data_IF_754185622131
#
_entry.id   IF_754185622131
#
_cell.length_a   1.000
_cell.length_b   1.000
_cell.length_c   1.000
_cell.angle_alpha   90.00
_cell.angle_beta   90.00
_cell.angle_gamma   90.00
#
_symmetry.space_group_name_H-M   'P 1'
#
loop_
_entity.id
_entity.type
_entity.pdbx_description
1 polymer ?
#
# COMPACT_ATOMS: atom_id res chain seq x y z
N UNK A 1 2.57 -4.50 21.46
CA UNK A 1 3.87 -5.30 20.36
C UNK A 1 3.36 -6.88 20.72
N UNK A 2 3.98 -7.27 21.45
CA UNK A 2 3.29 -8.84 21.48
C UNK A 2 2.53 -9.55 21.02
N UNK A 3 1.24 -8.43 20.87
CA UNK A 3 0.20 -9.07 20.33
C UNK A 3 0.38 -9.25 18.57
N UNK A 4 1.11 -8.92 17.80
CA UNK A 4 1.54 -8.71 16.81
C UNK A 4 2.58 -9.35 15.90
N UNK A 5 3.48 -10.34 17.22
CA UNK A 5 4.38 -11.58 17.14
C UNK A 5 3.69 -12.83 16.70
N UNK A 6 4.42 -13.33 16.08
CA UNK A 6 4.49 -14.72 15.78
C UNK A 6 5.10 -15.78 16.39
N UNK A 7 4.84 -17.41 17.02
CA UNK A 7 5.69 -18.07 16.61
C UNK A 7 7.41 -18.18 16.46
N UNK A 8 6.91 -17.74 15.18
CA UNK A 8 8.51 -17.32 14.08
C UNK A 8 8.78 -16.09 14.11
N UNK A 9 8.15 -15.29 14.49
CA UNK A 9 8.69 -13.82 14.34
C UNK A 9 8.37 -12.91 15.45
N UNK A 10 9.60 -12.69 16.40
CA UNK A 10 9.33 -11.57 17.21
C UNK A 10 10.22 -10.47 17.00
N UNK A 11 10.47 -9.18 17.41
CA UNK A 11 11.20 -7.89 17.66
C UNK A 11 12.35 -8.22 18.71
N UNK A 12 13.31 -7.89 18.18
CA UNK A 12 14.16 -8.16 19.35
C UNK A 12 14.46 -6.55 19.94
N UNK A 13 14.50 -5.76 19.86
CA UNK A 13 14.84 -4.38 20.75
C UNK A 13 13.04 -3.86 20.86
N UNK A 14 11.96 -4.29 21.20
CA UNK A 14 10.58 -3.86 21.55
C UNK A 14 10.81 -2.55 22.20
N UNK A 15 11.21 -2.23 23.34
CA UNK A 15 11.25 -1.33 23.38
C UNK A 15 12.05 0.03 23.52
N UNK A 16 13.34 -0.28 22.62
CA UNK A 16 13.50 0.73 21.86
C UNK A 16 13.15 1.49 20.58
N UNK A 17 12.40 0.08 20.00
CA UNK A 17 11.47 0.69 18.78
C UNK A 17 10.35 1.48 18.85
N UNK A 18 9.83 1.10 20.38
CA UNK A 18 8.38 1.64 20.63
C UNK A 18 9.18 3.28 21.05
N UNK A 19 9.63 3.13 22.11
CA UNK A 19 10.63 4.77 22.15
C UNK A 19 11.05 5.31 21.10
N UNK A 20 11.66 5.14 20.47
CA UNK A 20 12.76 5.91 19.75
C UNK A 20 12.13 6.09 18.41
N UNK A 21 11.50 5.28 18.26
CA UNK A 21 10.58 5.14 16.69
C UNK A 21 8.82 5.66 16.31
N UNK A 22 8.34 4.54 17.23
CA UNK A 22 6.57 4.60 16.77
C UNK A 22 6.14 5.40 17.80
N UNK A 23 6.49 5.54 18.64
CA UNK A 23 5.86 6.60 19.24
C UNK A 23 6.10 8.15 19.00
N UNK A 24 7.70 8.49 18.61
CA UNK A 24 7.62 9.77 17.92
C UNK A 24 7.08 9.82 16.20
N UNK A 25 7.11 8.88 16.14
CA UNK A 25 5.92 9.20 14.42
C UNK A 25 4.57 9.09 15.07
N UNK A 26 4.06 8.87 15.82
CA UNK A 26 2.73 8.52 16.00
C UNK A 26 2.12 10.07 16.43
N UNK A 27 3.01 10.48 17.70
CA UNK A 27 2.83 11.99 17.90
C UNK A 27 3.20 12.98 16.77
N UNK A 28 3.95 12.79 15.83
CA UNK A 28 3.98 13.76 14.73
C UNK A 28 3.14 13.65 13.48
N UNK A 29 2.36 12.62 13.49
CA UNK A 29 1.21 12.02 12.89
C UNK A 29 -0.17 12.71 13.57
N UNK A 30 0.09 12.51 15.09
CA UNK A 30 -1.34 13.18 15.59
C UNK A 30 -1.43 14.56 15.51
N UNK A 31 0.01 15.37 15.69
CA UNK A 31 0.12 16.89 15.30
C UNK A 31 -0.43 17.22 14.13
N UNK A 32 -0.47 16.56 13.27
CA UNK A 32 -0.57 17.03 11.82
C UNK A 32 -2.08 16.43 11.40
N UNK A 33 -2.30 15.69 11.75
CA UNK A 33 -3.97 15.10 11.91
C UNK A 33 -4.72 15.95 12.41
N UNK A 34 -5.05 17.44 11.27
CA UNK A 34 -6.40 17.97 11.79
C UNK A 34 -7.93 17.16 11.26
N UNK A 35 -8.47 17.70 12.01
CA UNK A 35 -9.93 16.99 12.49
C UNK A 35 -11.35 17.39 10.60
N UNK A 36 -10.41 18.12 9.93
CA UNK A 36 -11.29 18.80 9.00
C UNK A 36 -11.27 17.85 7.55
N UNK A 37 -9.85 16.73 7.69
CA UNK A 37 -10.10 16.31 5.98
C UNK A 37 -8.91 14.76 6.70
N UNK A 38 -8.85 13.57 6.14
CA UNK A 38 -7.95 12.00 6.87
C UNK A 38 -6.73 13.06 6.76
N UNK A 39 -6.30 12.60 7.23
CA UNK A 39 -4.18 12.99 7.04
C UNK A 39 -3.73 11.08 6.80
N UNK A 40 -3.39 11.30 5.27
CA UNK A 40 -2.72 10.06 4.91
C UNK A 40 -1.25 9.89 4.95
N UNK A 41 -0.97 8.90 5.91
CA UNK A 41 0.17 8.30 5.66
C UNK A 41 0.53 7.52 4.65
N UNK A 42 1.10 7.29 3.94
CA UNK A 42 2.35 6.07 3.30
C UNK A 42 3.19 5.03 3.69
N UNK A 43 2.54 3.80 3.81
CA UNK A 43 3.82 2.60 4.23
C UNK A 43 4.59 2.03 3.71
N UNK A 44 5.42 2.35 3.30
CA UNK A 44 6.57 1.39 2.62
C UNK A 44 7.50 0.08 2.94
N UNK A 45 7.94 -0.81 2.23
CA UNK A 45 8.59 -1.54 2.85
C UNK A 45 8.69 -2.99 1.59
N UNK A 46 9.79 -3.72 2.11
CA UNK A 46 9.74 -4.67 1.22
C UNK A 46 8.87 -6.02 1.76
N UNK A 47 8.60 -6.88 1.41
CA UNK A 47 8.06 -8.48 1.98
C UNK A 47 8.88 -8.40 3.36
N UNK A 48 8.40 -9.11 3.83
CA UNK A 48 8.88 -9.08 5.19
C UNK A 48 9.45 -8.25 6.25
N UNK A 49 9.38 -6.83 5.40
CA UNK A 49 9.50 -6.04 6.49
C UNK A 49 8.94 -5.63 7.94
N UNK A 50 7.82 -5.91 8.30
CA UNK A 50 7.06 -5.68 9.02
C UNK A 50 5.99 -4.59 8.96
N UNK A 51 5.70 -3.93 7.96
CA UNK A 51 5.07 -3.31 7.40
C UNK A 51 3.40 -3.15 8.07
N UNK A 52 3.14 -4.85 8.24
CA UNK A 52 1.36 -4.74 9.09
C UNK A 52 1.40 -4.56 10.19
N UNK A 53 2.61 -4.74 10.90
CA UNK A 53 3.24 -4.99 12.45
C UNK A 53 3.10 -3.67 12.66
N UNK A 54 4.05 -3.06 11.90
CA UNK A 54 4.34 -1.36 12.24
C UNK A 54 2.73 -1.06 12.08
N UNK A 55 2.50 -0.92 10.76
CA UNK A 55 0.72 0.05 10.70
C UNK A 55 -0.08 -0.32 11.94
N UNK A 56 -0.22 -1.76 12.48
CA UNK A 56 -1.02 -1.98 13.44
C UNK A 56 -0.64 -1.23 15.10
N UNK A 57 0.49 -1.11 15.10
CA UNK A 57 1.15 -0.36 16.10
C UNK A 57 0.78 1.10 16.65
N UNK A 58 1.09 1.81 15.28
CA UNK A 58 1.27 3.12 14.69
C UNK A 58 -0.12 3.30 15.52
N UNK A 59 -1.15 2.49 14.45
CA UNK A 59 -2.93 2.83 14.95
C UNK A 59 -3.39 2.45 15.99
N UNK A 60 -2.62 1.69 16.98
CA UNK A 60 -3.13 1.49 18.15
C UNK A 60 -2.92 2.92 19.21
N UNK A 61 -1.74 3.01 19.07
CA UNK A 61 -1.23 4.37 19.86
C UNK A 61 -1.75 5.27 19.44
N UNK A 62 -2.12 6.02 18.17
CA UNK A 62 -3.14 7.00 17.45
C UNK A 62 -4.67 6.86 18.25
N UNK A 63 -5.19 5.88 18.26
CA UNK A 63 -6.50 5.59 18.83
C UNK A 63 -6.74 5.65 20.33
N UNK A 64 -5.53 4.69 20.86
CA UNK A 64 -5.51 4.80 22.52
C UNK A 64 -5.18 6.45 23.09
N UNK A 65 -4.39 6.70 22.52
CA UNK A 65 -3.65 7.94 23.52
C UNK A 65 -4.66 9.37 22.45
N UNK A 66 -4.15 9.11 21.84
CA UNK A 66 -5.11 10.79 20.54
C UNK A 66 -5.87 10.62 20.40
N UNK A 67 -6.66 9.69 20.44
CA UNK A 67 -8.21 9.07 20.38
C UNK A 67 -8.48 9.64 18.81
N UNK A 68 -7.87 9.19 17.84
CA UNK A 68 -7.79 9.72 16.52
C UNK A 68 -8.92 7.93 16.00
N UNK A 69 -9.36 8.31 14.93
CA UNK A 69 -10.48 7.25 13.98
C UNK A 69 -9.27 7.03 12.99
N UNK A 70 -8.45 5.87 13.31
CA UNK A 70 -7.33 5.03 12.20
C UNK A 70 -8.18 4.35 11.53
N UNK A 71 -7.51 4.15 10.33
CA UNK A 71 -8.05 2.87 9.35
C UNK A 71 -6.52 2.30 8.79
N UNK A 72 -6.48 1.27 8.63
CA UNK A 72 -5.76 0.70 7.47
C UNK A 72 -5.85 0.34 6.55
N UNK A 73 -5.33 0.43 5.19
CA UNK A 73 -5.60 -0.26 3.96
C UNK A 73 -4.51 -0.51 3.34
N UNK A 74 -4.72 -1.81 2.42
CA UNK A 74 -3.45 -2.44 1.88
C UNK A 74 -3.52 -2.02 0.36
N UNK A 75 -2.64 -1.76 -0.46
CA UNK A 75 -2.69 -1.81 -2.03
C UNK A 75 -3.11 -2.92 -2.47
N UNK A 76 -3.02 -3.83 -1.81
CA UNK A 76 -3.51 -5.07 -2.06
C UNK A 76 -4.73 -5.95 -2.20
N UNK A 77 -5.12 -4.53 -1.55
CA UNK A 77 -7.08 -5.12 -1.34
C UNK A 77 -7.62 -4.30 -2.95
N UNK A 78 -6.77 -3.71 -3.50
CA UNK A 78 -6.71 -3.07 -4.48
C UNK A 78 -6.72 -3.66 -5.94
N UNK A 79 -6.23 -4.75 -6.08
CA UNK A 79 -5.94 -5.61 -7.08
C UNK A 79 -6.92 -5.53 -8.16
N UNK A 80 -6.69 -5.65 -9.55
CA UNK A 80 -7.98 -6.48 -10.46
C UNK A 80 -8.20 -7.06 -10.11
N UNK A 81 -9.07 -7.79 -10.60
CA UNK A 81 -10.05 -9.01 -10.81
C UNK A 81 -8.86 -9.88 -11.64
N UNK A 82 -9.29 -11.31 -11.33
CA UNK A 82 -8.12 -12.34 -12.19
C UNK A 82 -8.82 -12.00 -13.87
N UNK A 83 -9.55 -11.61 -13.84
CA UNK A 83 -10.88 -11.91 -15.74
C UNK A 83 -10.07 -9.85 -16.09
N UNK A 84 -9.79 -9.16 -15.33
CA UNK A 84 -9.34 -7.95 -15.57
C UNK A 84 -7.61 -8.39 -15.70
N UNK A 85 -6.94 -9.10 -15.28
CA UNK A 85 -5.56 -9.31 -15.47
C UNK A 85 -5.24 -10.21 -16.65
N UNK A 86 -6.21 -11.33 -16.89
CA UNK A 86 -6.37 -12.17 -18.01
C UNK A 86 -6.46 -11.28 -19.06
N UNK A 87 -7.58 -10.08 -19.41
CA UNK A 87 -7.55 -9.25 -20.45
C UNK A 87 -6.17 -8.58 -20.76
N UNK A 88 -5.83 -7.82 -19.48
CA UNK A 88 -4.77 -7.06 -19.56
C UNK A 88 -3.41 -7.94 -19.83
N UNK A 89 -3.27 -8.86 -19.59
CA UNK A 89 -1.72 -9.75 -19.97
C UNK A 89 -2.24 -10.54 -21.28
N UNK A 90 -3.03 -10.40 -21.97
CA UNK A 90 -3.61 -10.73 -23.37
C UNK A 90 -3.31 -9.51 -24.22
N UNK A 91 -3.44 -8.10 -23.52
CA UNK A 91 -3.15 -7.30 -24.33
C UNK A 91 -2.00 -6.03 -24.55
N UNK A 92 -1.03 -6.43 -23.23
CA UNK A 92 0.17 -5.89 -22.74
C UNK A 92 1.06 -6.90 -22.89
N UNK A 93 1.20 -7.24 -22.07
CA UNK A 93 2.35 -8.36 -21.72
C UNK A 93 1.91 -9.71 -20.81
N UNK A 94 2.11 -11.23 -20.83
CA UNK A 94 1.75 -12.27 -20.01
C UNK A 94 2.10 -11.97 -18.56
N UNK A 95 3.10 -11.10 -18.73
CA UNK A 95 3.55 -10.77 -16.90
C UNK A 95 2.73 -10.58 -16.17
N UNK A 96 1.92 -9.56 -16.83
CA UNK A 96 0.86 -8.89 -16.05
C UNK A 96 -0.55 -9.56 -15.50
N UNK A 97 -0.27 -11.04 -15.82
CA UNK A 97 -1.39 -11.72 -15.14
C UNK A 97 -1.11 -12.06 -13.92
N UNK A 98 -0.33 -12.21 -13.41
CA UNK A 98 0.31 -12.07 -12.32
C UNK A 98 0.19 -10.96 -10.93
N UNK A 99 -0.40 -10.98 -9.96
CA UNK A 99 -0.43 -9.96 -9.19
C UNK A 99 0.90 -9.74 -9.05
N UNK A 100 0.78 -8.18 -7.99
CA UNK A 100 1.91 -7.52 -7.62
C UNK A 100 2.48 -5.63 -8.32
N UNK A 101 2.55 -5.89 -9.44
CA UNK A 101 3.52 -4.91 -10.15
C UNK A 101 2.50 -3.71 -10.37
N UNK A 102 2.88 -2.32 -10.31
CA UNK A 102 1.96 -1.67 -10.89
C UNK A 102 1.58 -1.55 -12.06
N UNK A 103 0.31 -1.47 -12.35
CA UNK A 103 -0.42 -1.72 -13.22
C UNK A 103 -1.37 -2.69 -13.24
N UNK A 104 -1.26 -3.54 -11.98
CA UNK A 104 -2.28 -4.51 -11.45
C UNK A 104 -3.34 -4.19 -10.59
N UNK A 105 -3.26 -3.05 -10.12
CA UNK A 105 -3.93 -2.68 -9.33
C UNK A 105 -5.15 -1.81 -10.04
N UNK A 106 -6.27 -1.51 -9.41
CA UNK A 106 -7.47 -0.48 -9.72
C UNK A 106 -7.07 0.89 -8.88
N UNK A 107 -6.48 1.79 -9.91
CA UNK A 107 -6.40 3.07 -9.21
C UNK A 107 -7.32 3.71 -9.32
N UNK A 108 -8.37 3.18 -10.18
CA UNK A 108 -8.97 4.38 -10.08
C UNK A 108 -10.25 4.12 -9.13
N UNK A 109 -10.31 2.86 -8.49
CA UNK A 109 -11.12 2.43 -7.15
C UNK A 109 -10.61 3.41 -6.48
N UNK A 110 -8.72 3.17 -5.97
CA UNK A 110 -8.13 3.98 -4.93
C UNK A 110 -8.71 5.26 -4.83
N UNK A 111 -8.43 5.51 -5.84
CA UNK A 111 -8.76 7.25 -6.09
C UNK A 111 -10.14 7.91 -5.82
N UNK A 112 -11.32 6.76 -6.24
CA UNK A 112 -12.66 7.74 -5.70
C UNK A 112 -12.61 7.09 -4.14
N UNK A 113 -11.89 5.87 -3.71
CA UNK A 113 -12.13 5.65 -2.31
C UNK A 113 -11.55 6.97 -1.39
N UNK A 114 -10.27 7.27 -1.88
CA UNK A 114 -9.73 8.44 -1.24
C UNK A 114 -10.49 9.49 -1.40
N UNK A 115 -11.21 10.31 -2.59
CA UNK A 115 -11.97 11.51 -2.90
C UNK A 115 -13.34 11.29 -1.99
N UNK A 116 -13.61 10.11 -1.79
CA UNK A 116 -15.13 9.81 -0.75
C UNK A 116 -14.59 9.73 0.73
N UNK A 117 -13.57 9.55 1.42
CA UNK A 117 -12.64 9.66 2.12
C UNK A 117 -12.52 10.83 3.09
N UNK A 118 -12.38 11.69 1.67
CA UNK A 118 -12.42 13.24 2.13
C UNK A 118 -13.52 14.14 2.49
N UNK A 119 -14.74 13.58 1.92
CA UNK A 119 -15.94 14.32 1.72
C UNK A 119 -16.44 14.93 3.05
N UNK A 120 -16.83 16.06 2.63
CA UNK A 120 -17.70 16.90 4.24
C UNK A 120 -18.87 16.12 4.93
N UNK A 121 -19.47 15.83 3.84
CA UNK A 121 -20.71 14.78 4.24
C UNK A 121 -20.28 13.30 4.39
N UNK A 122 -19.51 12.74 4.97
CA UNK A 122 -19.18 11.43 5.29
C UNK A 122 -20.32 10.12 5.07
N UNK A 123 -20.13 9.20 3.75
CA UNK A 123 -21.14 8.22 3.78
C UNK A 123 -20.43 7.30 3.97
N UNK A 124 -21.05 6.13 4.72
CA UNK A 124 -20.09 4.71 4.57
C UNK A 124 -19.68 4.57 3.10
N UNK A 125 -18.18 3.76 3.31
CA UNK A 125 -17.24 3.29 2.16
C UNK A 125 -17.29 1.87 2.41
N UNK A 126 -17.58 1.47 1.30
CA UNK A 126 -16.72 0.17 1.36
C UNK A 126 -15.26 -0.09 1.03
N UNK A 127 -14.60 -0.90 1.60
CA UNK A 127 -13.11 -1.34 1.47
C UNK A 127 -13.76 -2.28 0.98
N UNK A 128 -12.68 -3.04 -0.69
CA UNK A 128 -12.46 -4.23 -1.18
C UNK A 128 -11.47 -4.76 -0.11
N UNK A 129 -11.87 -5.82 -0.80
CA UNK A 129 -10.90 -6.86 -0.17
C UNK A 129 -10.16 -8.33 -1.01
N UNK A 130 -9.17 -8.59 -0.91
CA UNK A 130 -8.48 -9.47 -1.86
C UNK A 130 -8.14 -10.73 -1.62
N UNK A 131 -8.61 -11.99 -2.04
CA UNK A 131 -8.79 -13.38 -1.47
C UNK A 131 -7.66 -13.73 -2.37
N UNK A 132 -6.20 -13.91 -1.52
CA UNK A 132 -5.09 -14.35 -2.20
C UNK A 132 -5.30 -15.74 -2.40
N UNK A 133 -6.36 -16.56 -1.72
CA UNK A 133 -6.13 -18.11 -1.98
C UNK A 133 -6.44 -18.29 -3.40
N UNK A 134 -7.65 -17.70 -3.89
CA UNK A 134 -8.08 -17.99 -5.34
C UNK A 134 -7.74 -16.53 -5.77
N UNK A 135 -6.72 -16.06 -5.52
CA UNK A 135 -6.40 -14.80 -6.76
C UNK A 135 -7.10 -14.12 -7.04
N UNK A 136 -8.41 -13.77 -6.67
CA UNK A 136 -9.37 -12.84 -7.40
C UNK A 136 -9.75 -12.05 -5.81
N UNK A 137 -10.86 -10.59 -6.72
CA UNK A 137 -11.41 -9.47 -5.17
C UNK A 137 -12.77 -11.28 -4.67
N UNK A 138 -12.70 -10.59 -3.61
CA UNK A 138 -14.31 -10.54 -2.82
C UNK A 138 -15.15 -10.24 -3.84
N UNK A 139 -16.68 -10.39 -3.43
CA UNK A 139 -17.42 -9.85 -3.85
C UNK A 139 -17.93 -8.89 -2.82
N UNK A 140 -18.63 -8.03 -3.74
CA UNK A 140 -18.88 -6.50 -2.40
C UNK A 140 -19.71 -6.46 -1.66
N UNK A 141 -20.09 -7.54 -1.58
CA UNK A 141 -21.37 -7.75 -0.59
C UNK A 141 -20.22 -8.56 0.79
N UNK A 142 -19.53 -8.94 0.39
CA UNK A 142 -17.90 -9.37 1.60
C UNK A 142 -17.17 -8.20 1.83
N UNK A 143 -17.10 -6.73 1.15
CA UNK A 143 -16.02 -5.64 1.46
C UNK A 143 -16.07 -5.38 2.59
N UNK A 144 -15.16 -4.80 3.66
CA UNK A 144 -15.22 -4.29 4.84
C UNK A 144 -16.16 -2.94 4.85
N UNK A 145 -16.50 -2.43 6.06
CA UNK A 145 -17.32 -1.24 5.61
C UNK A 145 -17.04 0.15 6.68
N UNK A 146 -16.36 1.10 6.10
CA UNK A 146 -15.83 2.35 7.27
C UNK A 146 -16.97 3.01 7.09
N UNK A 147 -17.64 3.01 8.21
CA UNK A 147 -19.25 3.63 8.75
C UNK A 147 -18.70 5.39 9.51
N UNK A 148 -17.31 5.22 9.94
CA UNK A 148 -17.13 6.66 10.61
C UNK A 148 -15.95 7.56 9.44
N UNK A 149 -15.84 8.88 10.04
CA UNK A 149 -15.25 9.43 8.97
C UNK A 149 -13.80 9.03 9.59
N UNK A 150 -12.84 8.39 8.57
CA UNK A 150 -11.37 8.41 9.74
C UNK A 150 -10.78 10.06 9.25
N UNK A 151 -9.73 10.63 10.68
CA UNK A 151 -8.97 10.96 10.96
C UNK A 151 -7.83 11.01 10.00
N UNK A 152 -7.14 9.53 10.52
CA UNK A 152 -6.45 9.25 9.61
C UNK A 152 -6.35 7.98 8.82
N UNK A 153 -5.65 7.80 7.70
CA UNK A 153 -5.59 6.55 7.22
C UNK A 153 -4.00 6.20 6.64
N UNK A 154 -3.66 5.09 7.09
CA UNK A 154 -2.38 4.55 6.82
C UNK A 154 -2.49 3.60 5.81
N UNK A 155 -2.15 4.15 5.11
CA UNK A 155 -1.91 3.77 3.17
C UNK A 155 -0.76 2.77 2.71
N UNK A 156 -0.64 1.20 3.13
CA UNK A 156 0.85 0.40 3.20
C UNK A 156 0.87 -0.36 1.98
N UNK A 157 2.14 -1.03 1.56
CA UNK A 157 2.00 -1.50 0.09
C UNK A 157 3.72 -1.91 -0.02
N UNK A 158 4.18 -2.78 -0.69
CA UNK A 158 5.70 -2.57 -1.11
C UNK A 158 6.01 -1.62 -2.04
N UNK A 159 4.83 -1.23 -3.02
CA UNK A 159 5.16 -0.31 -4.09
C UNK A 159 4.76 1.53 -3.77
N UNK A 160 4.39 1.39 -2.63
CA UNK A 160 3.26 2.57 -2.15
C UNK A 160 4.45 3.77 -2.05
N UNK A 161 4.59 4.85 -2.66
CA UNK A 161 5.49 5.88 -3.18
C UNK A 161 6.33 5.75 -4.00
N UNK A 162 6.79 4.65 -4.64
CA UNK A 162 6.95 4.03 -5.82
C UNK A 162 7.27 5.21 -7.52
N UNK A 163 8.30 5.81 -7.22
CA UNK A 163 8.84 6.42 -8.55
C UNK A 163 8.82 5.76 -9.67
N UNK A 164 8.55 6.40 -10.80
CA UNK A 164 9.01 6.44 -12.52
C UNK A 164 10.55 6.48 -12.92
N UNK A 165 11.11 5.58 -13.09
CA UNK A 165 12.38 5.74 -13.45
C UNK A 165 12.75 6.06 -15.01
N UNK A 166 14.17 6.48 -15.38
CA UNK A 166 14.20 6.91 -16.27
C UNK A 166 14.14 6.02 -17.91
N UNK A 167 14.00 6.30 -19.05
CA UNK A 167 13.60 5.67 -20.13
C UNK A 167 15.21 5.09 -20.02
N UNK A 168 16.53 5.85 -20.01
CA UNK A 168 18.03 4.70 -19.65
C UNK A 168 17.70 3.65 -19.00
N UNK A 169 17.75 3.85 -17.86
CA UNK A 169 17.20 3.05 -16.35
C UNK A 169 16.51 1.72 -17.01
N UNK A 170 15.35 1.53 -18.02
CA UNK A 170 15.01 0.73 -18.45
C UNK A 170 15.50 -0.55 -19.34
N UNK A 171 16.30 0.15 -19.70
CA UNK A 171 16.77 -0.54 -21.14
C UNK A 171 17.50 -2.12 -20.42
N UNK A 172 18.38 -1.75 -19.42
CA UNK A 172 19.08 -2.85 -18.80
C UNK A 172 18.38 -3.68 -17.89
N UNK A 173 18.07 -4.85 -18.42
CA UNK A 173 17.31 -6.15 -17.50
C UNK A 173 18.07 -5.72 -16.06
N UNK A 174 17.27 -5.73 -14.71
CA UNK A 174 17.84 -6.04 -13.21
C UNK A 174 17.82 -7.23 -12.92
N UNK A 175 17.18 -8.20 -13.52
CA UNK A 175 17.29 -9.89 -12.78
C UNK A 175 16.70 -10.77 -14.23
N UNK A 176 16.84 -11.83 -13.80
CA UNK A 176 16.80 -12.78 -14.84
C UNK A 176 15.11 -13.20 -15.35
N UNK A 177 14.13 -12.57 -14.10
CA UNK A 177 12.91 -12.47 -14.83
C UNK A 177 12.80 -11.87 -16.25
N UNK A 178 13.10 -10.29 -16.07
CA UNK A 178 12.95 -9.49 -16.98
C UNK A 178 14.36 -9.86 -18.08
N UNK A 179 15.22 -10.31 -17.90
CA UNK A 179 16.07 -11.20 -18.73
C UNK A 179 15.27 -12.26 -19.87
N UNK A 180 14.77 -12.89 -19.08
CA UNK A 180 13.83 -14.36 -19.71
C UNK A 180 12.31 -13.96 -20.59
N UNK A 181 12.09 -13.01 -19.85
CA UNK A 181 10.71 -12.85 -20.79
C UNK A 181 10.37 -10.83 -21.12
N UNK A 182 11.19 -9.97 -20.88
CA UNK A 182 10.68 -8.91 -21.26
C UNK A 182 11.88 -8.29 -22.71
N UNK A 183 12.36 -9.26 -23.23
CA UNK A 183 13.50 -9.03 -24.58
C UNK A 183 12.83 -7.43 -24.98
N UNK A 184 12.03 -7.02 -25.83
CA UNK A 184 11.55 -6.11 -26.06
C UNK A 184 10.88 -4.87 -25.11
N UNK A 185 11.12 -4.67 -23.66
CA UNK A 185 10.84 -3.73 -22.65
C UNK A 185 9.15 -3.32 -22.65
N UNK A 186 8.49 -4.00 -23.41
CA UNK A 186 6.57 -4.00 -23.14
C UNK A 186 6.41 -3.58 -21.64
N UNK A 187 6.77 -4.71 -20.83
CA UNK A 187 6.26 -4.49 -19.55
C UNK A 187 6.70 -4.16 -18.95
N UNK A 188 8.28 -3.22 -18.37
CA UNK A 188 9.09 -2.69 -18.00
C UNK A 188 8.56 -0.99 -18.36
N UNK A 189 8.67 -0.96 -19.19
CA UNK A 189 7.72 0.28 -19.95
C UNK A 189 6.34 0.74 -18.85
N UNK A 190 5.35 -0.62 -19.59
CA UNK A 190 4.06 -0.26 -19.18
C UNK A 190 4.26 -0.19 -17.65
N UNK A 191 4.83 -1.11 -16.95
CA UNK A 191 5.02 -0.51 -14.99
C UNK A 191 5.40 0.54 -14.93
N UNK A 192 6.28 1.02 -15.83
CA UNK A 192 6.84 2.55 -15.46
C UNK A 192 6.02 3.89 -16.15
N UNK A 193 5.19 3.39 -17.01
CA UNK A 193 4.16 4.09 -17.43
C UNK A 193 2.85 4.51 -16.20
N UNK A 194 2.22 2.99 -16.04
CA UNK A 194 1.60 3.76 -14.53
C UNK A 194 2.01 4.13 -13.73
N UNK A 195 3.35 4.23 -13.59
CA UNK A 195 3.86 4.64 -12.28
C UNK A 195 3.69 6.32 -12.46
N UNK A 196 4.42 6.48 -13.80
CA UNK A 196 4.64 7.74 -13.89
C UNK A 196 3.33 8.53 -14.22
N UNK A 197 1.95 7.51 -14.02
CA UNK A 197 0.91 8.59 -14.37
C UNK A 197 -0.09 8.18 -13.29
N UNK A 198 -0.71 7.53 -13.31
CA UNK A 198 -1.69 6.97 -12.51
C UNK A 198 -1.54 6.92 -11.25
N UNK A 199 -0.61 6.19 -10.73
CA UNK A 199 0.27 6.07 -9.31
C UNK A 199 1.16 7.52 -8.78
N UNK A 200 1.45 8.28 -9.59
CA UNK A 200 2.16 9.70 -9.13
C UNK A 200 0.34 9.97 -9.11
N UNK A 201 -0.49 10.00 -9.47
CA UNK A 201 -1.54 10.86 -9.20
C UNK A 201 -2.24 10.23 -7.76
N UNK A 202 -2.13 9.18 -7.53
CA UNK A 202 -2.55 8.59 -6.55
C UNK A 202 -1.25 8.90 -5.06
N UNK A 203 -0.13 8.62 -5.11
CA UNK A 203 0.50 9.61 -4.08
C UNK A 203 0.91 10.67 -3.69
N UNK A 204 0.63 11.41 -4.90
CA UNK A 204 0.33 12.98 -4.43
C UNK A 204 -0.57 12.79 -3.47
N UNK A 205 -1.40 12.14 -3.22
CA UNK A 205 -2.10 12.21 -2.38
C UNK A 205 -1.93 11.90 -0.49
N UNK A 206 -0.28 11.16 -0.64
CA UNK A 206 -0.30 11.20 0.54
C UNK A 206 0.14 12.21 1.44
N UNK A 207 -0.33 12.21 2.60
CA UNK A 207 0.35 13.65 3.44
C UNK A 207 1.96 13.30 3.73
N UNK A 208 2.38 12.19 4.38
CA UNK A 208 3.59 11.61 4.71
C UNK A 208 3.78 10.26 4.24
N UNK A 209 5.27 9.92 4.18
CA UNK A 209 5.59 8.63 3.91
C UNK A 209 6.71 8.29 4.78
N UNK A 210 6.28 6.71 5.10
CA UNK A 210 7.15 5.65 5.95
C UNK A 210 7.60 4.67 5.48
N UNK A 211 9.07 4.67 5.02
CA UNK A 211 9.90 3.65 4.24
C UNK A 211 10.54 3.10 5.26
N UNK A 212 10.14 1.30 5.31
CA UNK A 212 10.98 0.50 6.01
C UNK A 212 12.15 -0.18 5.54
N UNK A 213 13.11 0.28 5.28
CA UNK A 213 14.21 -0.39 4.80
C UNK A 213 15.00 -1.61 5.66
N UNK A 214 15.22 -2.58 4.78
CA UNK A 214 15.47 -3.79 5.32
C UNK A 214 17.20 -3.59 5.23
N UNK A 215 17.95 -4.06 6.13
CA UNK A 215 19.73 -4.05 6.39
C UNK A 215 20.36 -4.82 5.32
N UNK A 216 19.48 -6.19 5.21
CA UNK A 216 19.92 -6.99 3.77
C UNK A 216 18.67 -8.15 3.31
N UNK A 217 18.98 -8.40 1.86
CA UNK A 217 17.71 -9.24 1.52
C UNK A 217 18.48 -10.56 1.59
N UNK A 218 19.06 -10.59 2.79
CA UNK A 218 19.17 -12.23 3.04
C UNK A 218 17.78 -12.91 3.07
N UNK A 219 17.44 -13.62 2.43
CA UNK A 219 16.46 -14.71 1.77
C UNK A 219 17.25 -15.75 3.42
#
# INVERSE_FOLDING_TARGET
>A
IKSQETSTEKFGNKEGMIKNFLIPISFWIAKKADNKKPYFVGLAGGQGTGKTTISSIIKIILEKYFKLKVFKISIDDFYKTRKERIALSKKVHPMLLTRGVPGTHDINMMLDFFKKSKAKKFKNLKLPNFNKAIDDRFPKNKWNTINKRPDVIIFEGWCVGARAETNKSLEKSINSLEKANDHKLIWRKYVNQQLKTKYKKLYSQLNCMIYLKAKNFSL
#
